data_IF_031543766125
#
_entry.id   IF_031543766125
#
_cell.length_a   1.000
_cell.length_b   1.000
_cell.length_c   1.000
_cell.angle_alpha   90.00
_cell.angle_beta   90.00
_cell.angle_gamma   90.00
#
_symmetry.space_group_name_H-M   'P 1'
#
loop_
_entity.id
_entity.type
_entity.pdbx_description
1 polymer ?
#
# COMPACT_ATOMS: atom_id res chain seq x y z
N UNK A 1 10.22 8.41 2.20
CA UNK A 1 10.32 7.86 1.15
C UNK A 1 9.50 7.57 0.33
N UNK A 2 9.73 7.51 -0.94
CA UNK A 2 9.15 6.84 -2.38
C UNK A 2 10.04 5.98 -3.13
N UNK A 3 9.93 4.88 -3.23
CA UNK A 3 10.76 4.05 -4.00
C UNK A 3 10.11 4.04 -5.38
N UNK A 4 11.31 4.22 -5.96
CA UNK A 4 11.38 3.78 -7.88
C UNK A 4 10.56 2.96 -8.35
N UNK A 5 9.35 2.86 -9.06
CA UNK A 5 8.62 1.71 -9.34
C UNK A 5 8.46 1.55 -11.08
N UNK A 6 9.30 2.10 -11.72
CA UNK A 6 9.62 2.13 -13.17
C UNK A 6 11.21 1.45 -13.73
N UNK A 7 12.12 0.46 -12.95
CA UNK A 7 13.05 -0.32 -12.89
C UNK A 7 12.37 -1.00 -14.61
N UNK A 8 13.59 -1.61 -15.79
CA UNK A 8 13.56 -1.94 -16.74
C UNK A 8 14.43 -3.11 -17.14
N UNK A 9 13.85 -4.30 -17.44
CA UNK A 9 14.90 -5.39 -17.81
C UNK A 9 15.74 -4.89 -19.09
N UNK A 10 17.02 -5.22 -19.47
CA UNK A 10 17.73 -5.06 -20.61
C UNK A 10 16.74 -5.48 -21.70
N UNK A 11 17.05 -4.91 -22.52
CA UNK A 11 15.92 -4.84 -23.86
C UNK A 11 17.25 -4.77 -24.69
N UNK A 12 17.02 -5.88 -26.01
CA UNK A 12 18.46 -5.63 -26.76
C UNK A 12 17.27 -6.19 -28.30
N UNK A 13 17.72 -5.81 -29.24
CA UNK A 13 17.15 -6.57 -30.79
C UNK A 13 18.22 -7.46 -31.04
N UNK A 14 17.63 -8.31 -31.98
CA UNK A 14 18.53 -9.40 -32.30
C UNK A 14 19.54 -10.37 -30.95
N UNK A 15 20.31 -10.82 -31.74
CA UNK A 15 20.88 -12.23 -30.66
C UNK A 15 21.93 -11.33 -29.93
N UNK A 16 22.22 -11.30 -28.78
CA UNK A 16 22.99 -10.61 -27.78
C UNK A 16 24.59 -11.29 -28.76
N UNK A 17 25.53 -10.00 -28.66
CA UNK A 17 26.28 -10.01 -29.93
C UNK A 17 27.69 -10.45 -28.18
N UNK A 18 28.32 -11.18 -28.50
CA UNK A 18 29.68 -11.77 -27.84
C UNK A 18 30.63 -11.74 -28.36
N UNK A 19 31.86 -10.88 -28.24
CA UNK A 19 32.94 -10.65 -28.38
C UNK A 19 34.02 -12.22 -28.21
N UNK A 20 34.00 -13.16 -29.29
CA UNK A 20 34.73 -14.23 -28.91
C UNK A 20 36.19 -14.51 -29.33
N UNK A 21 37.70 -14.56 -28.61
CA UNK A 21 38.80 -15.12 -29.16
C UNK A 21 38.96 -16.55 -29.65
N UNK A 22 39.37 -16.92 -30.66
CA UNK A 22 39.39 -18.22 -31.11
C UNK A 22 41.08 -18.58 -30.45
N UNK A 23 40.92 -19.93 -30.40
CA UNK A 23 42.12 -21.12 -29.75
C UNK A 23 42.92 -21.65 -31.09
N UNK A 24 44.10 -21.56 -31.13
CA UNK A 24 44.98 -21.98 -32.05
C UNK A 24 44.77 -22.86 -32.38
N UNK A 25 43.61 -24.04 -32.17
CA UNK A 25 43.36 -25.16 -32.94
C UNK A 25 42.21 -25.11 -33.73
N UNK A 26 41.75 -23.62 -33.65
CA UNK A 26 40.42 -23.25 -34.30
C UNK A 26 39.44 -23.50 -33.67
N UNK A 27 38.71 -24.06 -32.41
CA UNK A 27 37.52 -24.16 -31.79
C UNK A 27 37.55 -22.61 -31.17
N UNK A 28 36.28 -22.73 -30.78
CA UNK A 28 35.27 -21.72 -29.70
C UNK A 28 34.36 -22.00 -29.43
N UNK A 29 33.84 -22.46 -28.10
CA UNK A 29 32.67 -22.76 -27.64
C UNK A 29 32.57 -22.19 -25.57
N UNK A 30 31.28 -21.91 -25.52
CA UNK A 30 30.51 -21.32 -24.03
C UNK A 30 29.27 -22.24 -24.53
N UNK A 31 29.63 -23.61 -23.89
CA UNK A 31 28.57 -24.42 -23.79
C UNK A 31 28.41 -24.71 -21.97
N UNK A 32 27.30 -23.80 -21.32
CA UNK A 32 26.34 -24.25 -19.99
C UNK A 32 26.04 -25.66 -19.65
N UNK A 33 27.24 -26.43 -19.22
CA UNK A 33 27.53 -27.96 -19.13
C UNK A 33 27.07 -27.94 -17.50
N UNK A 34 26.99 -26.99 -16.64
CA UNK A 34 27.05 -27.21 -15.67
C UNK A 34 25.50 -27.73 -14.77
N UNK A 35 26.04 -28.75 -14.09
CA UNK A 35 24.59 -29.64 -13.22
C UNK A 35 24.83 -29.03 -12.04
N UNK A 36 23.68 -27.94 -12.26
CA UNK A 36 23.35 -27.34 -10.73
C UNK A 36 22.13 -28.43 -10.16
N UNK A 37 22.94 -27.83 -8.99
CA UNK A 37 22.02 -28.98 -8.06
C UNK A 37 20.64 -28.35 -6.99
N UNK A 38 20.61 -26.92 -7.90
CA UNK A 38 19.40 -26.45 -7.91
C UNK A 38 19.44 -25.04 -8.79
N UNK A 39 18.47 -24.53 -9.73
CA UNK A 39 17.87 -23.91 -10.28
C UNK A 39 17.07 -22.77 -9.33
N UNK A 40 17.64 -21.70 -10.00
CA UNK A 40 17.21 -20.19 -9.02
C UNK A 40 16.10 -19.67 -9.85
N UNK A 41 15.38 -18.66 -9.27
CA UNK A 41 14.20 -18.21 -9.72
C UNK A 41 14.66 -16.56 -10.43
N UNK A 42 13.83 -16.41 -11.32
CA UNK A 42 14.29 -15.15 -11.84
C UNK A 42 14.23 -14.06 -11.45
N UNK A 43 14.64 -13.41 -10.80
CA UNK A 43 14.31 -11.88 -10.35
C UNK A 43 14.43 -10.64 -11.02
N UNK A 44 13.34 -10.11 -12.09
CA UNK A 44 13.51 -8.59 -13.15
C UNK A 44 12.78 -7.55 -12.54
N UNK A 45 12.79 -6.22 -13.56
CA UNK A 45 12.09 -5.20 -13.01
C UNK A 45 10.75 -5.74 -12.93
N UNK A 46 9.96 -6.16 -13.06
CA UNK A 46 8.38 -6.92 -12.64
C UNK A 46 8.16 -6.71 -11.16
N UNK A 47 9.65 -7.84 -10.66
CA UNK A 47 9.28 -7.94 -9.40
C UNK A 47 9.72 -6.84 -8.55
N UNK A 48 10.50 -6.38 -8.89
CA UNK A 48 11.33 -5.22 -7.90
C UNK A 48 9.87 -4.02 -8.11
N UNK A 49 9.49 -3.89 -8.86
CA UNK A 49 8.37 -2.90 -9.46
C UNK A 49 7.53 -3.02 -8.94
N UNK A 50 6.73 -4.54 -8.61
CA UNK A 50 5.69 -4.65 -8.10
C UNK A 50 5.77 -4.79 -6.04
N UNK A 51 7.03 -5.20 -5.88
CA UNK A 51 7.51 -5.02 -4.77
C UNK A 51 7.41 -3.44 -4.12
N UNK A 52 8.16 -2.52 -4.81
CA UNK A 52 8.07 -1.11 -4.48
C UNK A 52 6.82 -0.40 -4.19
N UNK A 53 5.95 -0.65 -5.27
CA UNK A 53 4.98 -0.10 -5.57
C UNK A 53 3.88 -0.66 -3.99
N UNK A 54 3.90 -2.06 -3.66
CA UNK A 54 3.39 -2.57 -1.81
C UNK A 54 3.88 -1.59 -0.94
N UNK A 55 5.64 -1.37 -1.06
CA UNK A 55 5.85 -0.96 0.04
C UNK A 55 5.64 0.92 -0.07
N UNK A 56 5.77 1.39 -0.80
CA UNK A 56 4.77 2.54 -1.28
C UNK A 56 3.45 2.48 -0.84
N UNK A 57 2.77 1.72 -0.93
CA UNK A 57 1.44 1.71 -0.80
C UNK A 57 0.85 1.83 0.99
N UNK A 58 2.23 0.57 1.24
CA UNK A 58 2.07 0.08 3.03
C UNK A 58 2.30 1.11 3.71
N UNK A 59 2.87 1.72 3.28
CA UNK A 59 4.02 3.65 3.98
C UNK A 59 3.05 4.59 3.47
N UNK A 60 2.39 4.58 2.33
CA UNK A 60 1.45 5.43 2.16
C UNK A 60 -0.07 5.89 3.84
N UNK A 61 -0.39 7.09 4.03
CA UNK A 61 -1.78 7.39 4.76
C UNK A 61 -2.53 7.74 3.85
N UNK A 62 -3.61 7.59 3.35
CA UNK A 62 -4.70 8.20 2.68
C UNK A 62 -5.65 8.65 3.97
N UNK A 63 -5.66 10.14 3.83
CA UNK A 63 -6.76 10.51 4.40
C UNK A 63 -8.25 10.16 3.92
N UNK A 64 -9.47 10.26 5.00
CA UNK A 64 -10.48 10.15 4.74
C UNK A 64 -11.44 10.35 6.12
N UNK A 65 -12.55 11.52 5.67
CA UNK A 65 -13.17 12.17 6.35
C UNK A 65 -14.85 11.18 6.48
N UNK A 66 -14.63 11.26 8.14
CA UNK A 66 -15.94 10.58 8.25
C UNK A 66 -16.77 11.53 8.92
N UNK A 67 -17.53 11.71 8.07
CA UNK A 67 -19.32 12.99 8.66
C UNK A 67 -19.78 12.52 9.99
N UNK A 68 -20.02 13.31 10.58
CA UNK A 68 -21.04 13.03 11.51
C UNK A 68 -22.47 12.79 11.54
N UNK A 69 -22.62 13.32 10.31
CA UNK A 69 -24.20 12.56 9.67
C UNK A 69 -24.33 11.64 8.53
N UNK A 70 -23.16 10.98 8.56
CA UNK A 70 -22.61 9.77 7.67
C UNK A 70 -22.82 8.05 8.47
N UNK A 71 -23.03 8.40 9.87
CA UNK A 71 -23.20 7.17 10.83
C UNK A 71 -24.70 6.94 10.59
N UNK A 72 -24.92 5.66 9.71
CA UNK A 72 -26.30 4.65 10.39
C UNK A 72 -26.29 4.03 11.19
N UNK A 73 -27.48 3.22 10.99
CA UNK A 73 -28.24 2.47 12.35
C UNK A 73 -29.25 3.63 13.12
N UNK A 74 -30.02 3.19 13.76
CA UNK A 74 -31.35 3.42 14.57
C UNK A 74 -30.84 2.73 16.14
N UNK A 75 -29.68 1.58 16.32
CA UNK A 75 -28.90 1.81 17.60
C UNK A 75 -27.25 1.09 17.28
N UNK A 76 -26.89 0.78 18.11
CA UNK A 76 -25.24 0.32 17.90
C UNK A 76 -24.85 -0.85 17.82
N UNK A 77 -24.46 -1.27 17.25
CA UNK A 77 -23.33 -0.59 16.57
C UNK A 77 -23.22 0.47 15.24
N UNK A 78 -23.27 1.47 15.45
CA UNK A 78 -23.69 2.34 13.99
C UNK A 78 -22.51 2.42 13.11
N UNK A 79 -22.45 2.65 11.83
CA UNK A 79 -21.99 2.17 10.51
C UNK A 79 -21.49 3.39 9.70
N UNK A 80 -20.55 3.53 9.16
CA UNK A 80 -20.39 4.55 8.00
C UNK A 80 -19.52 3.61 6.84
N UNK A 81 -19.40 4.27 5.86
CA UNK A 81 -18.80 3.65 4.74
C UNK A 81 -17.97 4.88 3.91
N UNK A 82 -16.65 4.84 3.61
CA UNK A 82 -16.32 5.67 2.56
C UNK A 82 -15.79 5.23 1.86
N UNK A 83 -15.25 6.12 0.54
CA UNK A 83 -14.60 5.53 -0.17
C UNK A 83 -12.89 6.03 0.21
N UNK A 84 -12.19 4.70 -0.02
CA UNK A 84 -10.38 4.72 -0.30
C UNK A 84 -10.21 4.03 -1.39
N UNK A 85 -9.70 4.92 -2.33
CA UNK A 85 -9.30 4.04 -3.47
C UNK A 85 -7.81 3.42 -3.15
N UNK A 86 -7.72 2.32 -4.13
CA UNK A 86 -6.25 1.26 -3.78
C UNK A 86 -6.56 0.31 -2.62
N UNK A 87 -7.60 0.66 -1.50
CA UNK A 87 -8.32 -0.55 -0.66
C UNK A 87 -8.73 -1.58 -1.26
N UNK A 88 -8.55 -2.85 -0.52
CA UNK A 88 -8.87 -4.23 -1.44
C UNK A 88 -9.36 -5.08 0.45
N UNK A 89 -9.82 -5.79 0.22
CA UNK A 89 -10.47 -6.94 1.38
C UNK A 89 -9.60 -7.51 1.92
N UNK A 90 -8.59 -7.96 0.96
CA UNK A 90 -7.24 -8.40 1.47
C UNK A 90 -6.36 -7.80 2.58
N UNK A 91 -6.42 -6.24 2.07
CA UNK A 91 -5.62 -5.25 3.05
C UNK A 91 -6.10 -4.88 4.41
N UNK A 92 -4.78 -4.70 4.87
CA UNK A 92 -5.42 -4.37 6.68
C UNK A 92 -4.52 -3.08 6.97
N UNK A 93 -5.71 -1.52 7.47
CA UNK A 93 -5.27 -0.33 7.43
C UNK A 93 -4.82 -0.16 8.84
N UNK A 94 -3.84 0.42 9.24
CA UNK A 94 -3.65 1.22 10.51
C UNK A 94 -4.62 2.33 10.60
N UNK A 95 -4.99 2.70 11.53
CA UNK A 95 -5.61 4.20 11.63
C UNK A 95 -5.10 5.01 12.46
N UNK A 96 -4.21 5.94 11.89
CA UNK A 96 -3.49 6.98 12.12
C UNK A 96 -4.51 8.42 12.47
N UNK A 97 -3.93 9.24 13.39
CA UNK A 97 -4.32 10.98 13.43
C UNK A 97 -3.99 11.31 12.56
N UNK A 98 -5.14 12.27 11.56
CA UNK A 98 -5.09 13.36 10.67
C UNK A 98 -5.38 15.00 11.66
N UNK A 99 -4.53 14.82 12.53
CA UNK A 99 -5.06 16.40 13.24
C UNK A 99 -4.24 17.24 12.66
N UNK A 100 -4.37 18.04 12.16
CA UNK A 100 -2.86 19.21 11.55
C UNK A 100 -2.50 19.86 12.82
N UNK A 101 -0.84 20.09 12.14
CA UNK A 101 0.28 20.38 13.20
C UNK A 101 -0.71 22.10 13.39
N UNK A 102 -0.07 22.29 14.85
CA UNK A 102 -0.75 23.70 15.49
C UNK A 102 -2.12 24.11 15.34
N UNK A 103 -3.24 22.48 15.68
CA UNK A 103 -4.62 23.04 15.44
C UNK A 103 -4.66 23.43 16.82
N UNK A 104 -5.74 24.40 16.86
CA UNK A 104 -6.41 24.72 18.22
C UNK A 104 -7.03 24.44 19.38
N UNK A 105 -6.57 24.46 20.48
CA UNK A 105 -7.22 23.82 21.58
C UNK A 105 -9.10 23.23 21.51
N UNK A 106 -9.41 24.22 20.62
CA UNK A 106 -10.77 24.06 20.63
C UNK A 106 -10.98 22.63 19.27
N UNK A 107 -10.22 23.01 18.31
CA UNK A 107 -9.65 22.01 17.47
C UNK A 107 -9.54 20.72 17.61
N UNK A 108 -8.37 20.58 18.57
CA UNK A 108 -7.95 19.44 19.05
C UNK A 108 -8.81 18.72 20.28
N UNK A 109 -9.81 19.28 20.99
CA UNK A 109 -10.74 18.81 22.18
C UNK A 109 -11.66 17.90 21.08
N UNK A 110 -12.39 18.83 20.15
CA UNK A 110 -13.38 18.42 19.70
C UNK A 110 -12.86 16.97 18.46
N UNK A 111 -11.86 16.51 17.96
CA UNK A 111 -11.15 16.13 17.07
C UNK A 111 -10.48 14.67 18.32
N UNK A 112 -10.18 14.74 19.47
CA UNK A 112 -9.95 13.75 20.06
C UNK A 112 -11.32 13.01 20.98
N UNK A 113 -12.24 13.83 20.82
CA UNK A 113 -13.65 12.89 21.53
C UNK A 113 -13.75 12.12 20.12
N UNK A 114 -13.77 12.42 18.78
CA UNK A 114 -14.43 12.09 17.64
C UNK A 114 -13.72 11.03 16.73
N UNK A 115 -12.41 11.24 17.56
CA UNK A 115 -11.07 10.07 17.28
C UNK A 115 -11.19 8.79 18.13
N UNK A 116 -11.25 9.28 19.33
CA UNK A 116 -11.38 8.27 20.11
C UNK A 116 -12.46 7.75 20.08
N UNK A 117 -13.78 8.04 19.92
CA UNK A 117 -14.32 6.79 19.48
C UNK A 117 -14.31 6.26 18.04
N UNK A 118 -14.10 6.60 17.41
CA UNK A 118 -13.92 5.59 16.07
C UNK A 118 -12.18 4.50 16.09
N UNK A 119 -11.29 5.38 16.92
CA UNK A 119 -10.31 3.88 17.58
C UNK A 119 -10.57 3.38 18.09
N UNK A 120 -11.54 3.29 19.00
CA UNK A 120 -12.45 2.63 19.99
C UNK A 120 -13.68 1.33 19.11
N UNK A 121 -13.93 1.87 17.65
CA UNK A 121 -14.47 0.91 17.06
C UNK A 121 -13.75 -0.60 16.14
N UNK A 122 -14.46 -0.84 15.45
CA UNK A 122 -13.90 -1.54 14.16
C UNK A 122 -13.90 -1.15 12.60
N UNK A 123 -13.37 -1.39 12.19
CA UNK A 123 -13.25 -0.98 10.55
C UNK A 123 -12.70 -2.02 9.95
N UNK A 124 -12.98 -2.37 8.76
CA UNK A 124 -13.01 -3.05 7.47
C UNK A 124 -12.49 -2.63 6.04
N UNK A 125 -11.32 -3.07 5.59
CA UNK A 125 -11.51 -2.46 3.67
C UNK A 125 -12.22 -3.30 3.25
N UNK A 126 -13.20 -2.68 2.08
CA UNK A 126 -13.50 -3.49 0.51
C UNK A 126 -12.51 -2.56 -0.30
N UNK A 127 -13.32 -3.44 -1.89
CA UNK A 127 -12.78 -3.08 -2.40
C UNK A 127 -13.07 -1.74 -2.92
N UNK A 128 -12.11 -0.41 -2.58
CA UNK A 128 -12.07 1.06 -3.07
C UNK A 128 -12.83 1.66 -1.51
N UNK A 129 -13.22 0.93 -0.81
CA UNK A 129 -13.56 1.22 0.51
C UNK A 129 -13.46 0.78 2.06
N UNK A 130 -13.41 1.68 3.13
CA UNK A 130 -13.22 1.39 4.66
C UNK A 130 -14.83 1.48 4.91
N UNK A 131 -15.66 0.31 5.95
CA UNK A 131 -16.62 0.42 6.55
C UNK A 131 -16.31 0.65 8.15
N UNK A 132 -16.49 1.65 9.18
CA UNK A 132 -16.49 1.50 10.32
C UNK A 132 -17.52 1.53 11.46
N UNK A 133 -17.54 0.58 12.06
CA UNK A 133 -18.48 0.19 13.24
C UNK A 133 -18.22 1.06 14.55
N UNK A 134 -18.98 1.71 15.19
CA UNK A 134 -18.59 2.59 16.44
C UNK A 134 -20.04 2.13 17.62
N UNK A 135 -19.68 2.27 18.81
CA UNK A 135 -20.68 2.40 19.75
C UNK A 135 -21.60 3.47 20.12
N UNK A 136 -20.78 4.70 19.62
CA UNK A 136 -21.89 6.42 19.73
C UNK A 136 -21.06 6.79 18.78
N UNK A 137 -22.15 7.63 18.31
CA UNK A 137 -22.06 8.38 17.08
C UNK A 137 -20.80 9.54 17.28
N UNK A 138 -19.58 10.42 16.52
CA UNK A 138 -18.98 11.21 16.75
C UNK A 138 -19.97 12.37 16.35
N UNK A 139 -19.85 13.62 17.34
CA UNK A 139 -20.63 14.64 17.10
C UNK A 139 -20.12 15.76 16.16
N UNK A 140 -18.83 15.21 15.83
CA UNK A 140 -18.00 16.35 14.44
C UNK A 140 -17.53 15.51 13.55
N UNK A 141 -17.16 15.88 12.11
CA UNK A 141 -16.61 15.40 11.42
C UNK A 141 -15.19 14.91 11.79
N UNK A 142 -14.51 13.90 11.54
CA UNK A 142 -13.41 13.80 11.81
C UNK A 142 -12.86 13.07 10.81
N UNK A 143 -11.38 13.77 10.68
CA UNK A 143 -10.38 13.46 9.83
C UNK A 143 -9.74 12.50 10.10
N UNK A 144 -9.32 10.99 9.55
CA UNK A 144 -8.50 10.08 9.90
C UNK A 144 -7.51 9.44 8.73
N UNK A 145 -6.43 9.24 9.10
CA UNK A 145 -5.49 8.97 8.10
C UNK A 145 -5.64 6.97 8.21
N UNK A 146 -5.68 6.22 7.11
CA UNK A 146 -5.64 5.30 6.84
C UNK A 146 -4.04 4.54 6.27
N UNK A 147 -3.07 4.24 7.11
CA UNK A 147 -1.70 3.98 6.47
C UNK A 147 -1.58 2.28 6.17
N UNK A 148 -1.58 2.08 5.00
CA UNK A 148 -1.33 0.79 4.08
C UNK A 148 -2.27 0.29 3.10
N UNK A 149 -3.05 1.76 2.74
CA UNK A 149 -4.19 1.66 2.04
C UNK A 149 -3.55 2.48 0.64
#
# INVERSE_FOLDING_TARGET
MILKTDYKDAMYDGARKWRITQNSDGTSGIADETSYTQEGDRFGANDINSTNTAINRINHVTEVTLTASGWEGGAAPYTQTVSVPGATADLDAILVSALADGASVTTQKAYIKAFGIISSGTASLGNGTATFKVYKKPATDCLVGLKGV
#
